data_IF_752408996758
#
_entry.id   IF_752408996758
#
_cell.length_a   1.000
_cell.length_b   1.000
_cell.length_c   1.000
_cell.angle_alpha   90.00
_cell.angle_beta   90.00
_cell.angle_gamma   90.00
#
_symmetry.space_group_name_H-M   'P 1'
#
loop_
_entity.id
_entity.type
_entity.pdbx_description
1 polymer ?
#
# COMPACT_ATOMS: atom_id res chain seq x y z
N UNK A 1 -8.58 -56.34 -55.81
CA UNK A 1 -8.75 -56.10 -54.25
C UNK A 1 -7.80 -57.45 -53.75
N UNK A 2 -6.72 -57.03 -53.04
CA UNK A 2 -6.30 -56.58 -51.85
C UNK A 2 -5.06 -56.21 -51.79
N UNK A 3 -5.28 -55.05 -51.26
CA UNK A 3 -3.86 -54.22 -51.36
C UNK A 3 -2.74 -54.57 -50.20
N UNK A 4 -1.67 -54.68 -50.69
CA UNK A 4 -0.40 -54.55 -49.33
C UNK A 4 -0.54 -53.60 -48.30
N UNK A 5 -0.60 -53.80 -47.23
CA UNK A 5 -0.31 -52.76 -46.58
C UNK A 5 0.82 -53.21 -45.03
N UNK A 6 2.08 -53.03 -45.68
CA UNK A 6 3.18 -53.10 -44.30
C UNK A 6 3.35 -51.91 -43.76
N UNK A 7 2.38 -52.27 -42.19
CA UNK A 7 2.93 -51.44 -40.71
C UNK A 7 4.32 -51.45 -40.61
N UNK A 8 5.01 -50.76 -40.84
CA UNK A 8 6.54 -50.58 -40.19
C UNK A 8 5.95 -49.74 -39.02
N UNK A 9 6.45 -50.81 -37.75
CA UNK A 9 6.40 -50.53 -36.36
C UNK A 9 7.56 -49.39 -35.97
N UNK A 10 6.98 -48.14 -35.86
CA UNK A 10 7.96 -47.13 -35.37
C UNK A 10 8.39 -47.53 -34.33
N UNK A 11 9.71 -47.92 -34.30
CA UNK A 11 10.87 -47.92 -33.03
C UNK A 11 10.46 -46.32 -31.87
N UNK A 12 9.98 -46.12 -31.05
CA UNK A 12 9.85 -45.47 -30.40
C UNK A 12 11.28 -45.24 -29.73
N UNK A 13 12.38 -44.99 -29.92
CA UNK A 13 13.80 -44.89 -29.40
C UNK A 13 13.67 -43.24 -28.97
N UNK A 14 13.79 -43.04 -27.46
CA UNK A 14 14.53 -42.63 -26.73
C UNK A 14 14.50 -42.62 -25.35
N UNK A 15 15.05 -43.47 -24.84
CA UNK A 15 15.11 -43.47 -23.43
C UNK A 15 15.80 -42.19 -22.75
N UNK A 16 15.40 -41.47 -22.59
CA UNK A 16 15.93 -40.04 -21.50
C UNK A 16 17.47 -40.52 -20.75
N UNK A 17 18.70 -40.69 -21.53
CA UNK A 17 19.78 -41.69 -21.10
C UNK A 17 20.19 -41.13 -19.90
N UNK A 18 19.80 -39.59 -19.12
CA UNK A 18 20.55 -38.85 -18.30
C UNK A 18 19.35 -38.12 -17.16
N UNK A 19 18.68 -39.09 -16.43
CA UNK A 19 17.22 -38.26 -15.80
C UNK A 19 18.00 -37.48 -14.89
N UNK A 20 19.28 -37.48 -14.09
CA UNK A 20 19.40 -36.70 -13.74
C UNK A 20 19.88 -35.16 -14.08
N UNK A 21 20.45 -35.28 -14.90
CA UNK A 21 20.25 -33.68 -16.33
C UNK A 21 18.82 -33.12 -15.82
N UNK A 22 17.34 -33.43 -15.86
CA UNK A 22 16.45 -33.13 -15.92
C UNK A 22 15.77 -32.71 -14.51
N UNK A 23 17.00 -33.74 -13.19
CA UNK A 23 16.59 -33.47 -12.23
C UNK A 23 17.19 -32.15 -11.83
N UNK A 24 18.99 -32.08 -11.99
CA UNK A 24 19.90 -30.93 -12.09
C UNK A 24 18.98 -29.38 -12.89
N UNK A 25 18.37 -29.59 -13.74
CA UNK A 25 17.55 -28.60 -14.42
C UNK A 25 16.23 -27.96 -13.55
N UNK A 26 15.70 -28.58 -12.97
CA UNK A 26 14.54 -28.96 -11.73
C UNK A 26 15.41 -28.04 -11.11
N UNK A 27 16.22 -28.58 -10.24
CA UNK A 27 16.75 -27.99 -9.17
C UNK A 27 17.54 -26.45 -8.91
N UNK A 28 18.36 -26.42 -10.23
CA UNK A 28 18.59 -24.97 -10.82
C UNK A 28 17.93 -23.99 -11.09
N UNK A 29 16.13 -24.33 -11.28
CA UNK A 29 15.15 -23.39 -11.76
C UNK A 29 14.50 -23.08 -10.33
N UNK A 30 14.95 -23.70 -9.03
CA UNK A 30 14.18 -23.67 -7.95
C UNK A 30 15.89 -22.76 -7.00
N UNK A 31 16.68 -22.59 -7.61
CA UNK A 31 17.43 -21.49 -6.72
C UNK A 31 17.54 -20.30 -7.18
N UNK A 32 16.98 -19.67 -8.05
CA UNK A 32 16.36 -18.28 -8.51
C UNK A 32 15.97 -17.41 -7.76
N UNK A 33 16.51 -16.69 -6.96
CA UNK A 33 16.08 -15.60 -5.36
C UNK A 33 14.80 -14.58 -6.56
N UNK A 34 13.43 -15.34 -5.61
CA UNK A 34 12.32 -14.40 -6.34
C UNK A 34 13.46 -13.18 -5.70
N UNK A 35 13.18 -12.22 -6.68
CA UNK A 35 13.29 -10.51 -6.22
C UNK A 35 11.80 -9.78 -5.93
N UNK A 36 11.94 -9.85 -4.86
CA UNK A 36 10.78 -9.17 -4.40
C UNK A 36 10.43 -7.94 -4.94
N UNK A 37 9.60 -7.43 -5.68
CA UNK A 37 9.15 -6.48 -6.68
C UNK A 37 8.82 -5.19 -5.27
N UNK A 38 9.64 -4.23 -5.26
CA UNK A 38 9.22 -2.78 -4.15
C UNK A 38 7.60 -2.67 -4.49
N UNK A 39 6.53 -2.87 -3.81
CA UNK A 39 5.29 -2.20 -4.48
C UNK A 39 5.47 -0.94 -4.78
N UNK A 40 4.80 -0.20 -5.70
CA UNK A 40 4.38 1.48 -6.19
C UNK A 40 3.46 1.70 -5.85
N UNK A 41 2.92 2.88 -5.88
CA UNK A 41 1.65 3.77 -5.79
C UNK A 41 0.15 2.82 -6.06
N UNK A 42 0.40 2.58 -7.45
CA UNK A 42 0.11 2.50 -8.43
C UNK A 42 -0.23 1.34 -8.44
N UNK A 43 0.12 -0.18 -7.88
CA UNK A 43 0.01 -1.47 -7.79
C UNK A 43 -1.55 -1.48 -6.84
N UNK A 44 -1.67 -0.21 -5.71
CA UNK A 44 -2.42 -0.84 -4.81
C UNK A 44 -3.51 0.64 -4.57
N UNK A 45 -3.18 1.69 -5.25
CA UNK A 45 -4.03 3.05 -4.46
C UNK A 45 -4.03 3.49 -6.08
N UNK A 46 -5.15 4.65 -6.26
CA UNK A 46 -5.59 5.41 -7.11
C UNK A 46 -5.75 6.91 -6.82
N UNK A 47 -5.40 7.75 -7.13
CA UNK A 47 -5.91 9.27 -6.78
C UNK A 47 -7.28 9.52 -6.72
N UNK A 48 -7.66 10.28 -5.62
CA UNK A 48 -9.42 10.60 -5.59
C UNK A 48 -9.55 12.10 -5.51
N UNK A 49 -8.95 12.87 -5.73
CA UNK A 49 -8.80 14.39 -5.97
C UNK A 49 -7.18 14.89 -5.88
N UNK A 50 -7.28 16.26 -6.58
CA UNK A 50 -5.98 16.41 -7.22
C UNK A 50 -4.67 15.87 -7.44
N UNK A 51 -5.24 14.84 -8.96
CA UNK A 51 -4.70 14.27 -9.59
C UNK A 51 -3.91 15.14 -11.19
N UNK A 52 -3.93 16.80 -10.81
CA UNK A 52 -3.32 17.49 -11.61
C UNK A 52 -1.66 17.79 -12.15
N UNK A 53 -1.06 16.85 -11.29
CA UNK A 53 -0.14 17.15 -11.59
C UNK A 53 0.96 17.75 -10.87
N UNK A 54 0.36 18.78 -9.60
CA UNK A 54 1.12 19.77 -8.72
C UNK A 54 0.77 18.74 -7.45
N UNK A 55 -0.78 18.82 -7.14
CA UNK A 55 -1.52 18.87 -5.80
C UNK A 55 -1.05 17.05 -5.29
N UNK A 56 -0.93 16.25 -6.59
CA UNK A 56 -1.01 14.93 -6.29
C UNK A 56 0.55 14.12 -7.46
N UNK A 57 1.52 13.85 -6.75
CA UNK A 57 2.57 13.56 -7.26
C UNK A 57 3.35 12.21 -7.27
N UNK A 58 2.69 11.25 -8.03
CA UNK A 58 3.17 10.06 -8.25
C UNK A 58 4.30 9.51 -9.11
N UNK A 59 5.29 9.10 -7.86
CA UNK A 59 6.68 9.42 -8.01
C UNK A 59 7.28 7.73 -7.97
N UNK A 60 5.69 6.56 -8.16
CA UNK A 60 6.43 4.95 -7.87
C UNK A 60 6.42 5.01 -6.41
N UNK A 61 7.10 4.69 -5.90
CA UNK A 61 7.44 4.48 -4.49
C UNK A 61 7.09 5.64 -3.43
N UNK A 62 6.77 6.37 -3.90
CA UNK A 62 6.44 7.37 -3.22
C UNK A 62 5.36 8.88 -3.64
N UNK A 63 4.15 8.99 -3.09
CA UNK A 63 3.39 10.17 -3.22
C UNK A 63 3.46 11.30 -2.77
N UNK A 64 3.75 12.63 -3.43
CA UNK A 64 3.63 13.62 -2.76
C UNK A 64 2.31 14.52 -2.92
N UNK A 65 1.88 14.75 -1.84
CA UNK A 65 0.86 16.04 -2.10
C UNK A 65 1.16 17.03 -1.26
N UNK A 66 0.32 17.82 -2.31
CA UNK A 66 0.38 19.47 -1.67
C UNK A 66 -0.66 20.30 -1.98
N UNK A 67 -0.64 20.65 -0.76
CA UNK A 67 -2.17 21.61 -0.37
C UNK A 67 -1.60 23.12 -0.75
N UNK A 68 -2.96 23.79 -1.38
CA UNK A 68 -2.47 25.83 -1.41
C UNK A 68 -4.25 25.75 -1.67
N UNK A 69 -4.35 27.06 -1.80
CA UNK A 69 -5.34 27.75 -1.78
C UNK A 69 -6.54 27.01 -2.64
N UNK A 70 -6.12 26.72 -3.39
CA UNK A 70 -6.82 26.18 -4.59
C UNK A 70 -7.56 24.63 -4.62
N UNK A 71 -6.56 23.98 -4.06
CA UNK A 71 -7.01 22.46 -3.89
C UNK A 71 -6.04 21.99 -2.48
N UNK A 72 -6.14 20.31 -2.00
CA UNK A 72 -5.64 19.73 -1.35
C UNK A 72 -4.81 18.52 -2.84
N UNK A 73 -4.98 17.19 -1.79
CA UNK A 73 -5.01 15.82 -2.89
C UNK A 73 -5.53 14.73 -1.54
N UNK A 74 -5.42 13.83 -2.36
CA UNK A 74 -5.84 12.60 -1.70
C UNK A 74 -6.17 11.15 -2.91
N UNK A 75 -5.62 10.62 -1.93
CA UNK A 75 -5.88 8.71 -2.67
C UNK A 75 -6.78 7.69 -1.83
N UNK A 76 -7.11 6.77 -2.46
CA UNK A 76 -7.99 5.44 -1.84
C UNK A 76 -7.43 4.14 -2.78
N UNK A 77 -7.37 3.33 -1.71
CA UNK A 77 -7.08 1.73 -2.75
C UNK A 77 -8.07 1.17 -3.23
N UNK A 78 -7.34 0.58 -4.17
CA UNK A 78 -8.37 0.47 -5.15
C UNK A 78 -9.79 -1.00 -5.04
N UNK A 79 -9.04 -1.64 -3.18
CA UNK A 79 -9.89 -2.98 -2.95
C UNK A 79 -10.68 -2.38 -1.53
N UNK A 80 -11.45 -2.93 -1.28
CA UNK A 80 -11.95 -2.96 0.28
C UNK A 80 -11.39 -4.46 0.61
N UNK A 81 -11.30 -3.71 2.14
CA UNK A 81 -10.42 -5.12 2.79
C UNK A 81 -11.68 -5.45 3.77
N UNK A 82 -11.75 -6.80 4.31
CA UNK A 82 -12.64 -7.32 5.53
C UNK A 82 -11.63 -7.05 6.92
N UNK A 83 -10.17 -7.08 6.48
CA UNK A 83 -8.99 -7.61 7.94
C UNK A 83 -7.78 -7.20 6.87
N UNK A 84 -7.03 -6.98 8.24
CA UNK A 84 -5.46 -6.55 7.17
C UNK A 84 -4.00 -6.09 8.11
N UNK A 85 -3.01 -6.04 7.22
CA UNK A 85 -2.20 -4.82 8.61
C UNK A 85 -1.91 -3.71 7.45
N UNK A 86 -2.32 -2.54 7.49
CA UNK A 86 -2.24 -1.77 6.68
C UNK A 86 -0.97 -0.86 7.34
N UNK A 87 0.05 0.16 6.28
CA UNK A 87 1.13 0.66 6.95
C UNK A 87 1.81 2.02 5.77
N UNK A 88 1.41 3.01 6.45
CA UNK A 88 1.99 3.66 5.69
C UNK A 88 3.45 4.45 5.92
N UNK A 89 4.38 4.77 5.29
CA UNK A 89 5.39 5.52 5.82
C UNK A 89 5.49 7.29 5.20
N UNK A 90 4.98 8.07 6.57
CA UNK A 90 4.64 9.56 5.96
C UNK A 90 5.94 10.31 6.67
N UNK A 91 6.02 11.24 5.80
CA UNK A 91 6.56 12.75 6.29
C UNK A 91 5.62 13.57 6.33
N UNK A 92 5.52 14.58 7.31
CA UNK A 92 4.22 15.69 7.12
C UNK A 92 4.78 16.85 6.85
N UNK A 93 4.27 18.19 6.25
CA UNK A 93 4.71 18.70 6.35
C UNK A 93 5.46 19.58 7.46
N UNK A 94 6.25 20.22 7.58
CA UNK A 94 7.28 21.81 8.66
C UNK A 94 6.57 22.88 8.15
N UNK A 95 7.30 23.80 9.04
CA UNK A 95 6.96 25.23 9.22
C UNK A 95 5.23 25.40 9.98
N UNK A 96 5.02 26.46 9.27
CA UNK A 96 3.44 26.90 9.67
C UNK A 96 2.57 25.99 8.84
N UNK A 97 1.93 25.40 9.64
CA UNK A 97 0.95 24.31 9.59
C UNK A 97 -0.47 24.49 10.24
N UNK A 98 -0.73 25.80 10.64
CA UNK A 98 -1.61 25.78 11.91
C UNK A 98 -3.30 25.04 10.31
N UNK A 99 -3.87 24.31 11.15
CA UNK A 99 -5.58 23.87 10.17
C UNK A 99 -5.02 23.17 9.15
N UNK A 100 -4.12 22.93 8.98
CA UNK A 100 -3.52 21.93 8.09
C UNK A 100 -3.89 20.43 9.14
N UNK A 101 -4.21 19.43 8.09
CA UNK A 101 -4.31 18.01 8.70
C UNK A 101 -3.72 17.04 7.68
N UNK A 102 -2.83 16.32 7.87
CA UNK A 102 -2.40 14.91 6.78
C UNK A 102 -2.91 14.26 7.78
N UNK A 103 -3.86 13.10 7.18
CA UNK A 103 -4.80 12.20 7.39
C UNK A 103 -4.25 10.60 6.90
N UNK A 104 -4.21 9.72 7.42
CA UNK A 104 -4.36 8.38 6.99
C UNK A 104 -5.62 7.46 7.97
N UNK A 105 -6.01 6.76 7.24
CA UNK A 105 -7.45 6.14 7.56
C UNK A 105 -8.08 5.10 6.86
N UNK A 106 -8.48 4.47 7.51
CA UNK A 106 -9.39 3.04 7.08
C UNK A 106 -11.27 3.49 7.00
N UNK A 107 -11.88 2.54 6.10
CA UNK A 107 -13.63 3.11 6.25
C UNK A 107 -13.70 2.35 5.96
N UNK A 108 -15.05 2.03 6.29
CA UNK A 108 -15.84 0.26 5.75
C UNK A 108 -16.61 0.84 3.99
N UNK A 109 -17.12 2.15 4.25
CA UNK A 109 -18.00 2.41 3.07
C UNK A 109 -17.31 4.34 2.84
N UNK A 110 -18.01 4.44 1.81
CA UNK A 110 -17.53 6.34 1.23
C UNK A 110 -17.83 7.35 2.06
N UNK A 111 -17.25 8.35 1.73
CA UNK A 111 -17.34 9.22 3.13
C UNK A 111 -18.91 9.64 3.51
N UNK A 112 -19.48 9.60 2.13
CA UNK A 112 -21.22 10.09 2.21
C UNK A 112 -21.91 9.24 2.97
N UNK A 113 -21.45 7.88 3.64
CA UNK A 113 -22.35 7.15 4.69
C UNK A 113 -22.34 7.79 5.56
N UNK A 114 -23.69 7.73 6.75
CA UNK A 114 -23.09 7.64 7.93
C UNK A 114 -23.56 6.83 9.13
N UNK A 115 -23.26 5.43 8.63
CA UNK A 115 -22.97 4.74 8.80
C UNK A 115 -21.89 3.84 9.16
N UNK A 116 -20.41 4.84 8.81
CA UNK A 116 -19.22 4.38 8.29
C UNK A 116 -18.76 3.57 9.88
N UNK A 117 -18.26 2.73 9.72
CA UNK A 117 -16.76 2.57 10.78
C UNK A 117 -15.62 3.09 9.60
N UNK A 118 -14.19 4.16 10.89
CA UNK A 118 -13.21 4.41 10.57
C UNK A 118 -12.67 4.39 11.67
N UNK A 119 -11.51 4.15 11.18
CA UNK A 119 -10.03 4.04 12.23
C UNK A 119 -9.11 5.45 11.22
N UNK A 120 -9.01 6.16 12.42
CA UNK A 120 -8.18 7.82 11.69
C UNK A 120 -6.57 7.94 12.57
N UNK A 121 -5.84 8.34 11.97
CA UNK A 121 -4.58 9.03 12.06
C UNK A 121 -4.69 10.31 11.62
N UNK A 122 -4.73 11.63 12.09
CA UNK A 122 -4.00 12.74 11.49
C UNK A 122 -3.06 13.41 12.29
N UNK A 123 -2.50 13.96 11.62
CA UNK A 123 -1.23 15.00 12.19
C UNK A 123 -1.61 16.00 11.90
N UNK A 124 -2.30 16.80 13.08
CA UNK A 124 -2.71 17.87 13.39
C UNK A 124 -1.35 18.87 13.31
N UNK A 125 -1.22 19.91 12.18
CA UNK A 125 -0.31 20.74 11.86
C UNK A 125 -0.60 21.67 12.96
N UNK A 126 0.64 22.42 13.08
CA UNK A 126 0.97 23.45 14.37
C UNK A 126 1.47 24.72 13.39
N UNK A 127 1.82 25.74 14.33
CA UNK A 127 3.06 26.94 14.28
C UNK A 127 4.00 26.48 14.09
N UNK A 128 5.27 27.42 13.54
CA UNK A 128 6.55 26.51 13.55
C UNK A 128 6.92 26.42 15.12
N UNK A 129 7.94 25.18 15.08
CA UNK A 129 8.89 25.49 15.95
C UNK A 129 8.08 24.40 16.96
N UNK A 130 6.94 24.44 16.68
CA UNK A 130 5.84 23.95 18.47
C UNK A 130 5.48 22.47 17.66
N UNK A 131 5.58 21.62 18.70
CA UNK A 131 5.34 19.67 18.22
C UNK A 131 4.18 19.60 17.61
N UNK A 132 3.97 18.66 16.61
CA UNK A 132 3.01 18.13 15.48
C UNK A 132 2.10 17.35 16.44
N UNK A 133 0.90 17.13 16.75
CA UNK A 133 -0.51 16.41 17.78
C UNK A 133 -0.59 15.11 16.45
N UNK A 134 -0.10 13.89 17.23
CA UNK A 134 -1.18 13.04 16.63
C UNK A 134 -2.55 12.72 16.74
N UNK A 135 -3.62 12.65 16.66
CA UNK A 135 -4.98 12.71 16.46
C UNK A 135 -5.10 11.37 16.17
N UNK A 136 -5.91 9.94 17.22
CA UNK A 136 -6.48 8.73 16.46
C UNK A 136 -7.91 8.61 16.87
N UNK A 137 -8.67 8.39 15.97
CA UNK A 137 -10.27 8.04 16.52
C UNK A 137 -10.90 6.59 15.66
N UNK A 138 -11.72 6.48 16.89
CA UNK A 138 -12.80 5.49 16.17
C UNK A 138 -13.83 5.63 15.78
N UNK A 139 -14.48 5.72 14.57
CA UNK A 139 -16.05 5.02 14.69
C UNK A 139 -16.65 4.10 14.62
N UNK A 140 -17.60 3.75 14.80
CA UNK A 140 -18.25 2.38 15.10
C UNK A 140 -19.71 3.15 14.79
N UNK A 141 -20.30 2.33 13.52
CA UNK A 141 -21.59 2.56 13.12
C UNK A 141 -22.15 3.95 13.33
N UNK A 142 -20.78 5.04 12.63
CA UNK A 142 -21.03 6.21 12.22
C UNK A 142 -20.94 7.08 13.81
N UNK A 143 -20.94 6.45 14.67
CA UNK A 143 -20.37 6.84 15.83
C UNK A 143 -19.15 7.19 16.38
N UNK A 144 -18.42 8.49 16.03
CA UNK A 144 -16.92 8.70 16.86
C UNK A 144 -16.64 9.33 18.25
N UNK A 145 -16.13 10.36 18.44
CA UNK A 145 -15.64 10.81 19.85
C UNK A 145 -15.22 10.20 20.61
N UNK A 146 -13.97 9.80 20.13
CA UNK A 146 -13.12 8.74 20.86
C UNK A 146 -11.46 8.90 20.31
N UNK A 147 -11.66 10.21 20.60
CA UNK A 147 -9.92 10.91 20.00
C UNK A 147 -9.36 10.62 21.36
N UNK A 148 -7.97 10.10 20.84
CA UNK A 148 -6.76 10.61 21.78
C UNK A 148 -5.96 11.82 21.21
N UNK A 149 -4.88 12.29 21.79
CA UNK A 149 -4.28 13.71 21.38
C UNK A 149 -3.15 12.65 21.90
N UNK A 150 -1.49 12.54 21.13
CA UNK A 150 -0.11 12.42 21.70
C UNK A 150 0.34 13.31 21.21
N UNK A 151 1.72 13.44 21.97
CA UNK A 151 2.71 13.92 21.38
C UNK A 151 3.57 13.27 20.74
N UNK A 152 4.28 13.20 19.96
CA UNK A 152 5.30 11.95 19.17
C UNK A 152 6.43 12.33 19.61
N UNK A 153 7.08 11.55 20.07
CA UNK A 153 8.90 11.17 20.60
C UNK A 153 9.80 11.95 19.71
N UNK A 154 9.50 11.98 18.47
CA UNK A 154 10.48 12.71 17.16
C UNK A 154 9.50 13.57 16.59
N UNK A 155 10.21 14.30 15.76
CA UNK A 155 9.38 15.53 14.81
C UNK A 155 9.65 14.52 13.66
N UNK A 156 7.93 14.84 13.49
CA UNK A 156 7.79 13.66 12.08
C UNK A 156 8.10 14.62 10.71
N UNK A 157 8.10 15.58 11.13
CA UNK A 157 8.32 16.79 9.72
C UNK A 157 9.81 16.78 9.23
N UNK A 158 11.25 16.01 10.33
CA UNK A 158 12.49 15.99 9.66
C UNK A 158 12.95 15.37 8.49
N UNK A 159 13.56 15.65 7.85
CA UNK A 159 14.57 15.02 6.80
C UNK A 159 15.24 13.54 7.33
N UNK A 160 15.02 13.36 8.45
CA UNK A 160 15.94 11.96 9.26
C UNK A 160 15.42 10.67 8.10
N UNK A 161 16.36 9.52 7.44
CA UNK A 161 15.89 8.41 7.16
C UNK A 161 15.09 7.81 7.99
N UNK A 162 14.73 8.24 9.19
CA UNK A 162 13.57 7.08 10.41
C UNK A 162 12.01 7.95 9.57
N UNK A 163 11.70 7.29 8.67
CA UNK A 163 10.45 7.88 7.58
C UNK A 163 9.68 6.90 8.97
N UNK A 164 8.38 7.13 9.58
CA UNK A 164 7.84 6.60 10.59
C UNK A 164 7.18 5.78 9.88
N UNK A 165 6.87 4.38 10.45
CA UNK A 165 5.94 2.91 10.02
C UNK A 165 4.46 3.82 10.77
N UNK A 166 3.59 3.89 10.26
CA UNK A 166 2.27 3.56 10.98
C UNK A 166 1.77 2.53 10.42
N UNK A 167 1.14 1.59 11.36
CA UNK A 167 0.83 0.69 11.28
C UNK A 167 -0.47 0.54 12.08
N UNK A 168 -1.71 0.06 11.49
CA UNK A 168 -2.58 -0.52 12.17
C UNK A 168 -2.72 -1.84 12.06
N UNK A 169 -3.21 -2.57 13.23
CA UNK A 169 -3.14 -4.09 12.94
C UNK A 169 -4.82 -4.35 12.81
N UNK A 170 -5.69 -4.47 12.33
CA UNK A 170 -7.07 -5.35 12.30
C UNK A 170 -6.62 -6.20 12.09
N UNK A 171 -7.11 -6.83 13.53
CA UNK A 171 -7.29 -8.74 13.54
C UNK A 171 -9.33 -8.47 13.94
N UNK A 172 -9.59 -8.80 13.42
CA UNK A 172 -11.14 -9.37 13.94
C UNK A 172 -11.45 -10.92 13.88
N UNK A 173 -11.36 -11.63 14.72
CA UNK A 173 -11.57 -12.61 14.98
C UNK A 173 -12.84 -13.48 14.22
#
# INVERSE_FOLDING_TARGET
GVTHISVAKLAMASSVQHPWLLLLLVLLSAVAPATARTPVFDDNYVPTWGADGYHLVNQGTQVRLTMDKRSGAGFCSKSTYGSGFFRMRMKVPGGYTPGVVTAFFLMSVPPQSSDRDEVDFEFLGNVDGQPITLQTNVFVNGHGNREQRLKLWFDPAAETSTSTRYSGTLTSS
#
